data_IF_796960339392
#
_entry.id   IF_796960339392
#
_cell.length_a   1.000
_cell.length_b   1.000
_cell.length_c   1.000
_cell.angle_alpha   90.00
_cell.angle_beta   90.00
_cell.angle_gamma   90.00
#
_symmetry.space_group_name_H-M   'P 1'
#
loop_
_entity.id
_entity.type
_entity.pdbx_description
1 polymer ?
#
# COMPACT_ATOMS: atom_id res chain seq x y z
N UNK A 1 21.55 12.21 20.38
CA UNK A 1 21.70 12.47 18.98
C UNK A 1 21.80 11.11 19.14
N UNK A 2 20.82 10.16 18.77
CA UNK A 2 21.08 8.68 18.46
C UNK A 2 20.94 8.31 16.98
N UNK A 3 21.93 7.27 16.40
CA UNK A 3 22.32 7.14 15.02
C UNK A 3 21.71 6.40 14.84
N UNK A 4 20.37 5.79 14.43
CA UNK A 4 19.59 4.56 13.59
C UNK A 4 20.30 4.58 12.08
N UNK A 5 21.59 3.93 12.17
CA UNK A 5 22.22 3.20 11.07
C UNK A 5 21.42 2.14 10.70
N UNK A 6 21.24 2.43 9.12
CA UNK A 6 20.13 1.73 8.54
C UNK A 6 21.12 0.66 7.79
N UNK A 7 21.46 -0.45 8.92
CA UNK A 7 22.30 -1.66 8.25
C UNK A 7 21.03 -2.26 7.07
N UNK A 8 22.14 -2.65 5.78
CA UNK A 8 22.12 -3.06 4.63
C UNK A 8 21.99 -4.50 5.14
N UNK A 9 20.65 -5.58 3.96
CA UNK A 9 21.02 -6.89 3.98
C UNK A 9 22.43 -7.36 4.04
N UNK A 10 23.40 -7.04 3.94
CA UNK A 10 24.57 -7.32 4.15
C UNK A 10 25.19 -7.29 5.25
N UNK A 11 24.50 -6.20 6.12
CA UNK A 11 25.17 -6.00 7.24
C UNK A 11 24.52 -6.61 8.53
N UNK A 12 23.20 -6.88 7.91
CA UNK A 12 22.27 -7.77 9.35
C UNK A 12 22.80 -9.37 9.32
N UNK A 13 22.79 -9.83 8.10
CA UNK A 13 23.51 -11.16 7.81
C UNK A 13 24.71 -11.39 8.60
N UNK A 14 25.48 -10.12 8.33
CA UNK A 14 26.79 -10.04 9.23
C UNK A 14 26.96 -10.21 10.30
N UNK A 15 25.92 -9.33 11.41
CA UNK A 15 25.32 -9.26 12.27
C UNK A 15 25.07 -10.35 13.05
N UNK A 16 23.76 -11.11 12.17
CA UNK A 16 23.26 -13.03 12.99
C UNK A 16 24.88 -13.67 12.80
N UNK A 17 25.60 -13.83 12.06
CA UNK A 17 26.56 -14.31 11.72
C UNK A 17 27.48 -14.16 12.85
N UNK A 18 27.75 -13.41 12.96
CA UNK A 18 28.72 -12.97 14.38
C UNK A 18 28.00 -13.44 16.07
N UNK A 19 26.70 -12.88 16.02
CA UNK A 19 25.98 -13.45 17.38
C UNK A 19 25.96 -14.42 17.42
N UNK A 20 25.58 -15.62 16.02
CA UNK A 20 26.00 -17.08 16.24
C UNK A 20 26.91 -17.69 17.03
N UNK A 21 28.28 -16.99 16.71
CA UNK A 21 29.68 -17.16 16.94
C UNK A 21 29.93 -16.69 18.29
N UNK A 22 29.12 -15.93 18.90
CA UNK A 22 29.26 -15.62 20.10
C UNK A 22 28.62 -16.59 21.01
N UNK A 23 27.26 -17.09 20.84
CA UNK A 23 26.95 -18.03 21.46
C UNK A 23 27.00 -19.00 22.04
N UNK A 24 27.88 -19.24 20.84
CA UNK A 24 28.18 -20.65 20.08
C UNK A 24 30.19 -20.92 21.79
N UNK A 25 30.48 -19.39 22.45
CA UNK A 25 31.35 -19.62 23.26
C UNK A 25 31.09 -19.43 25.16
N UNK A 26 29.77 -19.36 25.25
CA UNK A 26 29.64 -18.84 26.50
C UNK A 26 28.42 -19.75 26.96
N UNK A 27 28.94 -20.72 28.00
CA UNK A 27 28.26 -21.16 29.30
C UNK A 27 28.17 -20.65 29.94
N UNK A 28 26.90 -19.47 29.89
CA UNK A 28 26.37 -18.92 31.18
C UNK A 28 24.95 -18.96 30.49
N UNK A 29 23.82 -20.34 30.81
CA UNK A 29 22.82 -20.87 29.71
C UNK A 29 21.63 -19.81 30.67
N UNK A 30 21.00 -18.95 30.34
CA UNK A 30 19.76 -18.64 30.33
C UNK A 30 18.91 -17.34 29.77
N UNK A 31 19.36 -16.41 30.91
CA UNK A 31 19.30 -14.78 30.96
C UNK A 31 19.73 -14.47 29.42
N UNK A 32 21.12 -14.78 29.18
CA UNK A 32 21.79 -14.31 27.79
C UNK A 32 21.12 -15.54 26.43
N UNK A 33 20.97 -15.91 26.85
CA UNK A 33 20.15 -17.13 25.53
C UNK A 33 19.16 -16.00 25.53
N UNK A 34 18.31 -15.49 26.10
CA UNK A 34 16.85 -14.98 25.91
C UNK A 34 17.09 -13.51 25.38
N UNK A 35 18.22 -12.56 25.59
CA UNK A 35 18.71 -11.37 25.08
C UNK A 35 19.23 -11.96 23.74
N UNK A 36 20.10 -12.94 23.37
CA UNK A 36 20.52 -13.58 22.07
C UNK A 36 19.22 -13.68 21.24
N UNK A 37 17.98 -14.42 21.62
CA UNK A 37 17.03 -14.73 20.73
C UNK A 37 16.07 -13.63 20.46
N UNK A 38 15.85 -12.40 21.56
CA UNK A 38 15.37 -11.68 21.06
C UNK A 38 15.43 -10.61 20.10
N UNK A 39 17.23 -10.38 20.17
CA UNK A 39 17.77 -9.60 19.12
C UNK A 39 17.96 -10.73 17.67
N UNK A 40 17.87 -11.56 17.54
CA UNK A 40 17.88 -12.44 16.23
C UNK A 40 16.27 -11.97 15.63
N UNK A 41 15.35 -12.68 16.65
CA UNK A 41 13.68 -12.27 16.66
C UNK A 41 14.17 -10.77 15.40
N UNK A 42 14.27 -10.04 16.22
CA UNK A 42 14.40 -8.51 15.78
C UNK A 42 14.47 -8.08 14.39
N UNK A 43 15.97 -9.14 14.51
CA UNK A 43 16.91 -8.89 13.01
C UNK A 43 16.17 -9.46 12.41
N UNK A 44 15.11 -11.13 11.88
CA UNK A 44 14.46 -11.60 11.37
C UNK A 44 13.07 -11.06 10.62
N UNK A 45 12.77 -9.72 11.43
CA UNK A 45 11.54 -9.53 11.50
C UNK A 45 11.73 -8.10 10.48
N UNK A 46 12.82 -7.46 10.55
CA UNK A 46 13.20 -6.35 9.93
C UNK A 46 13.79 -6.83 8.75
N UNK A 47 14.57 -7.94 8.43
CA UNK A 47 14.58 -8.70 6.88
C UNK A 47 13.53 -8.80 6.47
N UNK A 48 12.57 -9.79 6.75
CA UNK A 48 11.21 -9.99 6.45
C UNK A 48 10.32 -8.42 6.41
N UNK A 49 10.37 -7.57 6.66
CA UNK A 49 9.76 -6.65 6.29
C UNK A 49 10.68 -5.34 4.91
N UNK A 50 11.85 -5.58 5.20
CA UNK A 50 12.72 -5.19 4.15
C UNK A 50 12.41 -5.59 2.65
N UNK A 51 11.89 -7.16 3.09
CA UNK A 51 12.05 -8.11 1.45
C UNK A 51 10.72 -7.48 1.15
N UNK A 52 9.63 -7.35 1.71
CA UNK A 52 8.07 -7.02 1.79
C UNK A 52 7.90 -5.65 1.04
N UNK A 53 8.99 -4.84 1.62
CA UNK A 53 9.06 -3.31 0.91
C UNK A 53 9.64 -3.53 -0.30
N UNK A 54 10.74 -4.01 -0.78
CA UNK A 54 10.99 -4.40 -1.92
C UNK A 54 10.04 -5.14 -2.90
N UNK A 55 9.23 -6.02 -2.31
CA UNK A 55 8.60 -6.61 -3.47
C UNK A 55 7.46 -5.55 -3.33
N UNK A 56 6.99 -5.25 -2.89
CA UNK A 56 5.86 -4.14 -2.98
C UNK A 56 5.99 -2.35 -3.39
N UNK A 57 7.14 -2.39 -3.46
CA UNK A 57 7.73 -0.85 -4.36
C UNK A 57 7.59 -0.75 -5.91
N UNK A 58 7.16 -1.56 -6.31
CA UNK A 58 7.31 -1.45 -8.03
C UNK A 58 5.45 -1.31 -7.93
N UNK A 59 4.87 -1.97 -7.46
CA UNK A 59 3.24 -1.83 -7.50
C UNK A 59 2.83 -0.76 -6.81
N UNK A 60 3.79 -0.71 -6.15
CA UNK A 60 2.75 0.89 -5.40
C UNK A 60 3.23 1.93 -6.17
N UNK A 61 4.50 2.20 -7.02
CA UNK A 61 5.10 3.14 -7.70
C UNK A 61 3.92 3.25 -9.07
N UNK A 62 3.66 2.23 -9.28
CA UNK A 62 2.54 2.31 -10.47
C UNK A 62 0.98 2.38 -10.28
N UNK A 63 0.90 2.36 -9.31
CA UNK A 63 -0.48 2.87 -8.59
C UNK A 63 -0.21 4.52 -8.51
N UNK A 64 0.53 5.12 -7.95
CA UNK A 64 1.02 6.34 -8.19
C UNK A 64 0.71 6.81 -9.34
N UNK A 65 1.60 6.67 -10.91
CA UNK A 65 1.56 6.57 -11.66
C UNK A 65 0.34 6.62 -12.51
N UNK A 66 -0.27 6.00 -11.59
CA UNK A 66 -1.76 5.58 -12.46
C UNK A 66 -2.60 7.15 -11.65
N UNK A 67 -2.85 6.99 -10.51
CA UNK A 67 -3.38 8.02 -9.76
C UNK A 67 -3.11 9.48 -10.41
N UNK A 68 -1.91 9.61 -10.71
CA UNK A 68 -1.53 11.17 -10.88
C UNK A 68 -1.80 11.07 -12.78
N UNK A 69 -2.28 9.99 -13.58
CA UNK A 69 -2.60 9.80 -15.03
C UNK A 69 -4.27 10.33 -14.48
N UNK A 70 -4.85 10.06 -13.66
CA UNK A 70 -6.75 9.91 -13.85
C UNK A 70 -6.28 11.60 -12.84
N UNK A 71 -5.62 11.95 -12.13
CA UNK A 71 -5.78 13.20 -12.09
C UNK A 71 -5.58 14.32 -13.46
N UNK A 72 -4.96 14.29 -14.11
CA UNK A 72 -4.64 15.23 -15.16
C UNK A 72 -5.72 14.93 -16.08
N UNK A 73 -6.38 13.46 -15.92
CA UNK A 73 -7.66 13.54 -16.93
C UNK A 73 -8.79 14.11 -16.64
N UNK A 74 -9.08 14.04 -14.88
CA UNK A 74 -10.08 14.45 -14.45
C UNK A 74 -9.76 16.33 -14.69
N UNK A 75 -8.55 16.43 -14.45
CA UNK A 75 -8.33 18.18 -14.98
C UNK A 75 -8.65 18.39 -16.19
N UNK A 76 -8.66 17.93 -17.24
CA UNK A 76 -8.59 17.83 -18.78
C UNK A 76 -10.13 18.19 -18.86
N UNK A 77 -11.13 17.30 -17.97
CA UNK A 77 -12.43 16.93 -18.35
C UNK A 77 -13.07 17.83 -17.64
N UNK A 78 -12.90 18.46 -15.92
CA UNK A 78 -13.50 19.14 -15.35
C UNK A 78 -12.72 20.74 -15.44
N UNK A 79 -13.35 22.04 -15.25
CA UNK A 79 -12.93 23.03 -14.66
C UNK A 79 -11.53 23.27 -13.52
N UNK A 80 -11.34 22.26 -13.31
CA UNK A 80 -10.50 22.06 -11.79
C UNK A 80 -8.95 22.46 -12.09
N UNK A 81 -8.87 23.71 -11.70
CA UNK A 81 -7.74 23.98 -12.22
C UNK A 81 -6.17 23.16 -11.31
N UNK A 82 -6.36 22.97 -9.96
CA UNK A 82 -5.68 21.73 -9.27
C UNK A 82 -6.10 20.91 -8.53
N UNK A 83 -5.17 19.89 -8.23
CA UNK A 83 -5.90 18.64 -7.30
C UNK A 83 -4.44 18.64 -6.04
N UNK A 84 -4.57 19.59 -5.12
CA UNK A 84 -3.55 19.38 -3.80
C UNK A 84 -3.07 18.04 -3.51
N UNK A 85 -4.87 17.61 -3.14
CA UNK A 85 -4.71 16.11 -2.52
C UNK A 85 -6.01 15.47 -2.93
N UNK A 86 -5.52 13.78 -2.64
CA UNK A 86 -6.31 12.87 -2.99
C UNK A 86 -6.59 11.88 -1.82
N UNK A 87 -7.72 11.46 -1.63
CA UNK A 87 -7.90 9.77 -0.97
C UNK A 87 -8.59 8.88 -1.73
N UNK A 88 -8.15 7.96 -1.65
CA UNK A 88 -8.83 6.72 -2.88
C UNK A 88 -8.77 5.10 -1.49
N UNK A 89 -9.82 4.90 -1.47
CA UNK A 89 -10.49 4.13 -1.00
C UNK A 89 -11.01 2.97 -1.78
N UNK A 90 -10.24 1.51 -1.88
CA UNK A 90 -10.95 0.67 -2.56
C UNK A 90 -11.09 -0.76 -1.66
N UNK A 91 -12.13 -1.15 -1.48
CA UNK A 91 -12.93 -2.47 -0.94
C UNK A 91 -12.52 -3.17 -1.80
N UNK A 92 -11.78 -4.48 -0.99
CA UNK A 92 -11.73 -6.02 -1.72
C UNK A 92 -11.92 -7.18 -1.68
N UNK A 93 -12.93 -7.50 -1.48
CA UNK A 93 -13.16 -9.17 -1.41
C UNK A 93 -12.25 -10.44 -1.90
N UNK A 94 -11.53 -11.18 -1.64
CA UNK A 94 -10.56 -12.24 -2.13
C UNK A 94 -10.64 -13.43 -2.17
N UNK A 95 -10.56 -14.34 -3.08
CA UNK A 95 -10.54 -16.04 -2.55
C UNK A 95 -9.73 -16.59 -3.36
N UNK A 96 -9.02 -17.15 -2.85
CA UNK A 96 -7.62 -18.13 -2.97
C UNK A 96 -8.06 -19.89 -3.41
N UNK A 97 -8.13 -20.03 -4.97
CA UNK A 97 -8.77 -20.82 -5.77
C UNK A 97 -7.12 -21.88 -5.74
N UNK A 98 -5.66 -20.71 -5.85
CA UNK A 98 -5.05 -22.21 -5.69
C UNK A 98 -3.73 -20.81 -5.62
N UNK A 99 -2.72 -21.71 -5.32
CA UNK A 99 -1.06 -21.07 -5.50
C UNK A 99 -1.14 -19.82 -5.83
N UNK A 100 -1.48 -20.13 -7.25
CA UNK A 100 -1.66 -19.05 -8.28
C UNK A 100 -2.83 -18.23 -8.88
N UNK A 101 -3.83 -18.68 -8.46
CA UNK A 101 -5.04 -18.07 -8.71
C UNK A 101 -5.84 -17.39 -7.48
N UNK A 102 -5.83 -15.99 -7.22
CA UNK A 102 -6.67 -15.43 -6.78
C UNK A 102 -7.64 -14.37 -7.33
N UNK A 103 -9.21 -14.38 -6.86
CA UNK A 103 -9.90 -13.43 -7.36
C UNK A 103 -10.23 -12.57 -6.97
N UNK A 104 -10.37 -11.12 -7.02
CA UNK A 104 -10.61 -10.26 -6.11
C UNK A 104 -11.65 -9.12 -6.67
N UNK A 105 -12.72 -9.09 -5.76
CA UNK A 105 -14.14 -8.10 -6.05
C UNK A 105 -13.68 -6.91 -6.04
N UNK A 106 -13.75 -5.84 -6.58
CA UNK A 106 -13.15 -4.50 -5.92
C UNK A 106 -13.98 -3.42 -5.86
N UNK A 107 -14.40 -2.71 -5.07
CA UNK A 107 -14.75 -0.94 -5.31
C UNK A 107 -14.27 -0.83 -4.76
N UNK A 108 -13.88 0.88 -5.93
CA UNK A 108 -13.11 2.14 -5.67
C UNK A 108 -13.50 3.68 -5.87
N UNK A 109 -13.14 4.19 -4.51
CA UNK A 109 -13.86 5.54 -4.61
C UNK A 109 -13.00 6.44 -4.35
N UNK A 110 -12.93 7.25 -5.23
CA UNK A 110 -11.75 8.37 -4.80
C UNK A 110 -12.30 10.12 -4.30
N UNK A 111 -11.64 10.50 -3.40
CA UNK A 111 -12.42 11.74 -3.43
C UNK A 111 -10.83 13.00 -3.16
N UNK A 112 -11.39 13.98 -3.90
CA UNK A 112 -10.48 14.91 -4.34
C UNK A 112 -10.33 15.98 -4.14
N UNK A 113 -9.38 17.26 -3.82
CA UNK A 113 -9.51 18.15 -2.73
C UNK A 113 -8.28 19.11 -3.63
N UNK A 114 -9.11 20.05 -3.96
CA UNK A 114 -8.41 21.50 -4.67
C UNK A 114 -8.41 22.77 -3.69
N UNK A 115 -9.64 23.25 -2.78
CA UNK A 115 -9.49 24.02 -1.77
C UNK A 115 -11.35 23.22 -0.83
N UNK A 116 -11.72 22.39 -1.70
CA UNK A 116 -13.15 22.31 -0.93
C UNK A 116 -13.27 20.20 -1.56
N UNK A 117 -13.70 19.87 -0.80
CA UNK A 117 -13.70 18.33 -1.00
C UNK A 117 -14.52 17.96 -2.37
N UNK A 118 -14.34 17.21 -3.13
CA UNK A 118 -15.54 16.81 -4.27
C UNK A 118 -14.82 14.92 -4.73
N UNK A 119 -15.99 14.28 -4.86
CA UNK A 119 -16.04 13.15 -5.02
C UNK A 119 -16.43 12.54 -6.73
N UNK A 120 -15.20 12.06 -6.58
CA UNK A 120 -15.16 11.36 -7.94
C UNK A 120 -15.61 9.54 -8.10
N UNK A 121 -16.94 9.55 -8.13
CA UNK A 121 -16.98 8.19 -8.56
C UNK A 121 -16.17 7.21 -9.61
N UNK A 122 -15.80 6.23 -9.03
CA UNK A 122 -14.59 5.19 -10.32
C UNK A 122 -15.57 3.75 -10.16
N UNK A 123 -16.30 3.67 -11.54
CA UNK A 123 -16.54 2.33 -11.95
C UNK A 123 -17.72 1.84 -10.79
N UNK A 124 -18.70 2.26 -11.11
CA UNK A 124 -20.00 2.36 -10.15
C UNK A 124 -21.19 1.16 -10.70
N UNK A 125 -22.16 0.43 -10.04
CA UNK A 125 -22.84 -0.41 -10.62
C UNK A 125 -23.80 -0.21 -11.79
N UNK A 126 -23.82 1.38 -11.35
CA UNK A 126 -25.20 1.72 -12.67
C UNK A 126 -24.05 2.74 -13.60
N UNK A 127 -22.95 2.72 -13.74
CA UNK A 127 -21.60 3.24 -14.80
C UNK A 127 -20.29 2.46 -14.74
N UNK A 128 -20.35 1.10 -15.36
CA UNK A 128 -19.00 0.47 -15.46
C UNK A 128 -17.96 1.22 -16.05
N UNK A 129 -16.67 0.99 -15.44
CA UNK A 129 -15.92 1.76 -16.56
C UNK A 129 -16.01 3.22 -16.87
N UNK A 130 -16.39 4.23 -15.57
CA UNK A 130 -16.53 5.46 -15.64
C UNK A 130 -16.20 6.07 -14.96
N UNK A 131 -15.62 7.42 -14.78
CA UNK A 131 -15.05 8.24 -13.71
C UNK A 131 -16.50 9.25 -13.73
N UNK A 132 -17.41 9.59 -12.53
CA UNK A 132 -18.32 10.41 -12.74
C UNK A 132 -17.95 11.16 -11.42
N UNK A 133 -17.56 12.59 -11.65
CA UNK A 133 -17.33 13.59 -11.09
C UNK A 133 -18.54 14.75 -11.57
N UNK A 134 -18.31 16.23 -9.83
CA UNK A 134 -19.01 17.08 -10.22
C UNK A 134 -18.32 18.16 -11.33
N UNK A 135 -19.14 18.57 -12.57
CA UNK A 135 -18.49 19.86 -12.74
C UNK A 135 -19.24 21.19 -12.39
N UNK A 136 -18.69 22.27 -13.76
CA UNK A 136 -18.54 23.55 -12.78
C UNK A 136 -20.60 24.32 -12.42
N UNK A 137 -20.99 23.33 -12.60
CA UNK A 137 -23.11 23.29 -12.63
C UNK A 137 -23.06 22.63 -11.41
N UNK A 138 -22.69 22.13 -10.70
CA UNK A 138 -22.63 20.99 -9.32
C UNK A 138 -23.74 19.95 -10.29
N UNK A 139 -23.70 19.81 -11.97
CA UNK A 139 -23.84 18.41 -12.31
C UNK A 139 -22.96 17.18 -12.67
N UNK A 140 -23.07 16.23 -12.00
CA UNK A 140 -22.09 15.27 -11.77
C UNK A 140 -22.18 14.35 -13.90
N UNK A 141 -21.38 14.47 -13.80
CA UNK A 141 -20.59 14.04 -15.81
C UNK A 141 -20.16 12.87 -15.61
N UNK A 142 -20.17 12.23 -16.26
CA UNK A 142 -19.23 10.94 -17.23
C UNK A 142 -18.70 11.13 -17.98
N UNK A 143 -17.73 10.74 -17.77
CA UNK A 143 -16.48 10.58 -18.38
C UNK A 143 -16.22 9.06 -18.78
N UNK A 144 -15.99 8.77 -20.04
CA UNK A 144 -15.66 6.98 -20.42
C UNK A 144 -14.30 7.04 -21.56
N UNK A 145 -13.27 7.71 -22.25
CA UNK A 145 -12.74 7.26 -23.01
C UNK A 145 -11.30 7.02 -22.42
N UNK A 146 -10.89 6.08 -22.57
CA UNK A 146 -9.35 5.48 -21.98
C UNK A 146 -9.64 4.66 -20.44
N UNK A 147 -10.88 5.40 -19.75
CA UNK A 147 -10.65 4.45 -18.58
C UNK A 147 -11.18 3.28 -18.12
N UNK A 148 -11.39 2.52 -18.84
CA UNK A 148 -11.17 0.97 -18.72
C UNK A 148 -10.51 0.58 -18.38
N UNK A 149 -8.94 0.84 -18.99
CA UNK A 149 -7.41 0.66 -18.45
C UNK A 149 -6.90 0.77 -17.65
N UNK A 150 -7.57 2.36 -16.84
CA UNK A 150 -6.83 2.78 -15.77
C UNK A 150 -7.31 2.36 -14.43
N UNK A 151 -8.95 1.61 -14.63
CA UNK A 151 -9.51 0.95 -13.20
C UNK A 151 -9.32 -0.62 -13.28
N UNK A 152 -9.14 -0.87 -14.37
CA UNK A 152 -8.48 -2.11 -13.99
C UNK A 152 -7.02 -2.56 -13.84
N UNK A 153 -6.25 -1.52 -14.03
CA UNK A 153 -4.53 -1.60 -13.26
C UNK A 153 -4.87 -0.80 -11.98
N UNK A 154 -5.32 -0.51 -11.51
CA UNK A 154 -5.37 -0.28 -10.48
C UNK A 154 -6.32 -1.13 -9.55
N UNK A 155 -7.13 -2.10 -9.69
CA UNK A 155 -7.42 -3.11 -9.33
C UNK A 155 -6.48 -4.59 -8.89
N UNK A 156 -5.61 -4.55 -10.69
CA UNK A 156 -4.53 -5.03 -10.75
C UNK A 156 -2.94 -5.27 -9.66
N UNK A 157 -2.98 -3.40 -9.38
CA UNK A 157 -1.71 -3.28 -8.94
C UNK A 157 -2.36 -3.81 -7.16
N UNK A 158 -3.26 -3.04 -6.97
CA UNK A 158 -3.70 -3.57 -5.64
C UNK A 158 -3.86 -4.79 -5.14
N UNK A 159 -4.69 -5.96 -5.94
CA UNK A 159 -4.27 -7.64 -5.94
C UNK A 159 -2.86 -7.67 -6.23
N UNK A 160 -1.30 -7.35 -7.02
CA UNK A 160 -0.40 -7.98 -6.50
C UNK A 160 -0.04 -7.42 -4.99
N UNK A 161 -0.38 -6.11 -4.63
CA UNK A 161 -0.23 -5.71 -3.03
C UNK A 161 -0.47 -6.99 -1.94
N UNK A 162 -1.60 -6.85 -2.41
CA UNK A 162 -2.35 -8.36 -1.18
C UNK A 162 -1.99 -9.77 -1.52
N UNK A 163 -1.21 -9.95 -2.69
CA UNK A 163 -0.79 -11.35 -3.00
C UNK A 163 0.26 -11.57 -2.30
N UNK A 164 1.13 -10.36 -1.94
CA UNK A 164 2.14 -9.93 -1.03
C UNK A 164 2.26 -10.08 0.02
N UNK A 165 1.46 -9.16 0.79
CA UNK A 165 0.69 -9.28 2.14
C UNK A 165 0.67 -10.52 2.92
N UNK A 166 -0.77 -10.58 1.64
CA UNK A 166 -1.26 -11.67 2.45
C UNK A 166 -1.60 -13.16 2.08
N UNK A 167 -0.57 -13.34 1.14
CA UNK A 167 -0.75 -14.75 0.35
C UNK A 167 -0.91 -16.10 0.78
N UNK A 168 -0.75 -16.25 2.26
CA UNK A 168 -1.58 -17.30 2.86
C UNK A 168 -2.64 -17.14 3.58
N UNK A 169 -3.64 -16.30 3.10
CA UNK A 169 -5.02 -16.38 3.25
C UNK A 169 -5.54 -17.02 2.11
N UNK A 170 -6.58 -18.13 2.85
CA UNK A 170 -7.55 -18.79 1.62
C UNK A 170 -8.59 -17.67 0.84
N UNK A 171 -9.27 -16.78 2.34
CA UNK A 171 -10.29 -15.45 1.58
C UNK A 171 -9.88 -14.77 2.71
N UNK A 172 -10.13 -13.73 2.36
CA UNK A 172 -9.73 -12.25 2.78
C UNK A 172 -10.76 -11.30 2.52
N UNK A 173 -10.68 -10.07 3.52
CA UNK A 173 -11.41 -8.72 2.38
C UNK A 173 -10.70 -7.86 3.55
N UNK A 174 -10.03 -6.74 2.55
CA UNK A 174 -9.12 -5.60 2.97
C UNK A 174 -9.55 -4.07 2.51
N UNK A 175 -9.71 -3.35 3.11
CA UNK A 175 -9.62 -1.90 2.61
C UNK A 175 -8.36 -1.51 2.46
N UNK A 176 -8.20 -0.84 1.22
CA UNK A 176 -6.96 -0.20 1.01
C UNK A 176 -7.53 1.37 1.03
N UNK A 177 -6.70 2.03 2.44
CA UNK A 177 -7.11 3.24 1.98
C UNK A 177 -5.17 4.22 1.13
N UNK A 178 -5.82 4.92 0.46
CA UNK A 178 -4.51 5.58 -0.14
C UNK A 178 -4.76 6.93 -0.09
N UNK A 179 -3.38 7.62 0.35
CA UNK A 179 -3.39 9.25 -0.20
C UNK A 179 -2.69 9.98 -0.74
N UNK A 180 -2.66 10.88 -1.48
CA UNK A 180 -1.73 11.46 -2.17
C UNK A 180 -1.76 13.14 -1.55
N UNK A 181 -0.98 13.72 -1.25
CA UNK A 181 -0.81 14.86 -0.50
C UNK A 181 0.46 15.58 -1.17
N UNK A 182 0.58 16.46 -2.20
CA UNK A 182 1.24 16.91 -3.15
C UNK A 182 1.96 18.57 -2.23
N UNK A 183 1.27 18.68 -1.18
CA UNK A 183 2.01 19.72 -0.32
C UNK A 183 2.83 18.98 0.50
N UNK A 184 2.58 17.57 0.92
CA UNK A 184 4.11 16.71 1.94
C UNK A 184 5.10 16.77 0.92
N UNK A 185 5.72 17.00 1.78
CA UNK A 185 7.71 16.71 1.12
C UNK A 185 7.90 15.08 0.84
N UNK A 186 8.84 14.62 -0.12
CA UNK A 186 8.68 13.27 -0.39
C UNK A 186 9.70 12.63 1.03
N UNK A 187 9.70 11.56 1.26
CA UNK A 187 10.92 10.92 2.08
C UNK A 187 11.83 10.73 1.54
N UNK A 188 13.08 10.96 1.71
CA UNK A 188 14.31 9.62 1.31
C UNK A 188 14.08 8.81 1.29
N UNK A 189 13.71 8.10 2.58
CA UNK A 189 13.27 6.58 2.67
C UNK A 189 12.16 6.30 2.73
N UNK A 190 11.22 5.59 2.01
CA UNK A 190 9.70 5.36 2.32
C UNK A 190 9.90 4.19 3.44
N UNK A 191 8.78 4.30 4.59
CA UNK A 191 8.40 3.30 5.63
C UNK A 191 7.75 1.90 4.92
N UNK A 192 7.74 1.25 5.65
CA UNK A 192 6.44 0.18 5.74
C UNK A 192 6.88 -0.63 7.16
N UNK A 193 5.79 -0.43 7.64
CA UNK A 193 5.10 -1.15 9.12
C UNK A 193 3.86 -1.76 8.95
N UNK A 194 4.11 -2.79 9.96
CA UNK A 194 3.25 -3.99 10.01
C UNK A 194 2.69 -4.00 10.72
N UNK A 195 1.46 -3.97 11.27
CA UNK A 195 0.60 -4.15 13.06
C UNK A 195 -0.49 -4.50 12.67
N UNK A 196 -0.41 -5.97 13.49
CA UNK A 196 -1.20 -6.98 13.30
C UNK A 196 -2.13 -6.94 11.81
N UNK A 197 -3.27 -6.61 12.02
CA UNK A 197 -4.12 -6.93 10.63
C UNK A 197 -3.76 -5.86 9.91
N UNK A 198 -3.10 -5.03 9.88
CA UNK A 198 -2.74 -3.95 8.75
C UNK A 198 -1.18 -3.73 8.46
N UNK A 199 -1.16 -3.40 6.90
CA UNK A 199 -0.12 -2.65 6.47
C UNK A 199 0.07 -1.34 6.04
N UNK A 200 1.32 -0.45 6.43
CA UNK A 200 1.61 0.82 6.07
C UNK A 200 2.35 0.99 5.05
N UNK A 201 1.86 1.43 4.27
CA UNK A 201 3.20 2.17 3.38
C UNK A 201 3.76 3.69 2.99
N UNK A 202 4.89 4.51 3.42
CA UNK A 202 4.66 6.04 3.81
C UNK A 202 5.59 6.51 2.53
N UNK A 203 5.33 7.46 1.57
CA UNK A 203 6.12 7.95 0.92
C UNK A 203 6.38 9.67 1.65
N UNK A 204 5.46 9.99 2.40
CA UNK A 204 5.18 11.46 2.80
C UNK A 204 4.40 12.15 2.01
N UNK A 205 4.44 12.21 0.36
CA UNK A 205 3.83 12.56 -0.22
C UNK A 205 2.37 11.65 -1.10
N UNK A 206 3.35 10.27 -0.87
CA UNK A 206 2.02 8.93 -0.89
C UNK A 206 1.83 7.80 0.03
N UNK A 207 0.85 7.58 0.95
CA UNK A 207 0.54 7.11 2.02
C UNK A 207 -0.22 6.10 1.53
N UNK A 208 -0.10 4.94 1.80
CA UNK A 208 -0.85 3.47 1.71
C UNK A 208 -1.37 2.76 2.99
N UNK A 209 -2.38 2.26 3.26
CA UNK A 209 -2.48 1.76 4.53
C UNK A 209 -3.54 0.31 3.70
N UNK A 210 -3.08 -1.09 4.12
CA UNK A 210 -3.88 -1.89 3.77
C UNK A 210 -4.69 -2.59 4.88
N UNK A 211 -5.85 -2.73 5.25
CA UNK A 211 -6.23 -3.71 6.60
C UNK A 211 -7.36 -4.54 6.32
N UNK A 212 -6.79 -5.79 6.81
CA UNK A 212 -7.69 -6.78 6.78
C UNK A 212 -9.17 -6.63 7.75
N UNK A 213 -10.10 -6.42 6.88
CA UNK A 213 -11.41 -6.18 7.54
C UNK A 213 -11.78 -7.80 8.43
N UNK A 214 -12.36 -7.39 9.97
CA UNK A 214 -12.90 -8.41 10.75
C UNK A 214 -14.22 -8.77 10.27
N UNK A 215 -14.42 -9.80 10.20
CA UNK A 215 -16.05 -10.24 9.67
C UNK A 215 -16.36 -10.27 8.40
N UNK A 216 -16.84 -10.88 7.74
CA UNK A 216 -18.14 -11.52 6.75
C UNK A 216 -17.74 -12.89 6.61
N UNK A 217 -17.90 -13.82 7.71
CA UNK A 217 -18.25 -15.08 7.64
C UNK A 217 -19.86 -15.33 7.81
#
# INVERSE_FOLDING_TARGET
MDSQQLYGRKDLMKIIEEHLKETDKSQKYDQQLNKSSEKIFEIMENLNIWELKYRIRDHVKGLKELFNEIYEYVKEKTDISEIKKSNTVAYSYCKKFSNELILCENDIIMYLYEDKEFLCLLDTQHSPYHIECPHHDDKRLRYSHQITSFIDSIKEKILDIHKILYLKLPEYHTRTDISMDLDKPKKAIPELSINGNSAIYDEGIFYMKVSLQRGVL
#
